data_IF_655735297973
#
_entry.id   IF_655735297973
#
_cell.length_a   1.000
_cell.length_b   1.000
_cell.length_c   1.000
_cell.angle_alpha   90.00
_cell.angle_beta   90.00
_cell.angle_gamma   90.00
#
_symmetry.space_group_name_H-M   'P 1'
#
loop_
_entity.id
_entity.type
_entity.pdbx_description
1 polymer ?
#
# COMPACT_ATOMS: atom_id res chain seq x y z
N UNK A 1 -2.45 -32.72 -8.88
CA UNK A 1 -1.54 -31.71 -8.69
C UNK A 1 -2.10 -30.27 -8.41
N UNK A 2 -2.66 -29.89 -9.17
CA UNK A 2 -3.41 -28.44 -9.15
C UNK A 2 -4.16 -28.21 -7.82
N UNK A 3 -4.45 -29.57 -6.69
CA UNK A 3 -5.25 -29.13 -5.31
C UNK A 3 -4.26 -29.58 -4.25
N UNK A 4 -2.80 -30.28 -4.63
CA UNK A 4 -2.06 -29.98 -3.57
C UNK A 4 -1.19 -28.85 -3.90
N UNK A 5 -1.08 -27.74 -4.17
CA UNK A 5 -0.48 -26.79 -4.75
C UNK A 5 -1.66 -25.62 -4.30
N UNK A 6 -3.04 -25.74 -4.35
CA UNK A 6 -3.97 -24.63 -3.27
C UNK A 6 -3.98 -25.09 -2.47
N UNK A 7 -3.97 -26.28 -2.13
CA UNK A 7 -4.08 -26.63 -0.19
C UNK A 7 -2.55 -26.26 0.24
N UNK A 8 -1.69 -26.07 -0.48
CA UNK A 8 -0.06 -25.06 0.13
C UNK A 8 -0.20 -23.81 0.04
N UNK A 9 -1.35 -23.46 -0.70
CA UNK A 9 -1.57 -21.99 -0.67
C UNK A 9 -2.36 -21.22 0.08
N UNK A 10 -3.07 -21.92 0.02
CA UNK A 10 -4.59 -21.97 1.63
C UNK A 10 -3.59 -22.05 2.90
N UNK A 11 -2.80 -22.61 2.86
CA UNK A 11 -2.10 -23.04 4.23
C UNK A 11 -0.95 -21.96 4.63
N UNK A 12 -1.12 -20.75 3.75
CA UNK A 12 -0.01 -20.13 4.30
C UNK A 12 -0.33 -18.52 4.33
N UNK A 13 0.02 -18.05 5.55
CA UNK A 13 -0.17 -16.18 5.24
C UNK A 13 0.93 -15.69 4.56
N UNK A 14 1.17 -16.28 3.68
CA UNK A 14 2.12 -15.20 2.76
C UNK A 14 1.69 -14.42 1.77
N UNK A 15 1.62 -13.13 2.36
CA UNK A 15 0.91 -11.95 1.38
C UNK A 15 1.83 -11.74 -0.12
N UNK A 16 2.49 -12.36 -0.15
CA UNK A 16 3.17 -12.44 -1.44
C UNK A 16 2.46 -12.51 -2.82
N UNK A 17 2.04 -13.93 -2.52
CA UNK A 17 1.20 -15.15 -3.53
C UNK A 17 -0.05 -14.05 -3.93
N UNK A 18 -0.51 -13.63 -3.01
CA UNK A 18 -1.53 -12.84 -3.24
C UNK A 18 -1.48 -11.77 -3.64
N UNK A 19 -0.29 -11.01 -3.56
CA UNK A 19 0.01 -9.45 -4.12
C UNK A 19 0.39 -9.91 -5.58
N UNK A 20 1.37 -10.93 -5.85
CA UNK A 20 1.30 -11.28 -7.44
C UNK A 20 0.15 -11.41 -8.56
N UNK A 21 -0.78 -12.38 -7.41
CA UNK A 21 -1.75 -13.14 -8.23
C UNK A 21 -2.64 -11.42 -7.96
N UNK A 22 -2.75 -10.46 -7.35
CA UNK A 22 -3.60 -8.85 -7.45
C UNK A 22 -3.14 -8.58 -8.80
N UNK A 23 -1.56 -8.57 -8.75
CA UNK A 23 -0.91 -7.60 -10.07
C UNK A 23 -1.02 -8.27 -11.67
N UNK A 24 -1.46 -9.77 -11.60
CA UNK A 24 -1.47 -10.15 -12.18
C UNK A 24 -3.07 -9.87 -13.04
N UNK A 25 -4.09 -10.08 -12.32
CA UNK A 25 -5.42 -9.69 -12.28
C UNK A 25 -5.07 -8.09 -12.80
N UNK A 26 -4.98 -7.09 -12.16
CA UNK A 26 -5.06 -5.79 -12.50
C UNK A 26 -4.61 -5.45 -13.83
N UNK A 27 -3.40 -5.82 -14.04
CA UNK A 27 -2.52 -5.75 -15.42
C UNK A 27 -3.80 -6.18 -16.42
N UNK A 28 -4.18 -7.78 -16.45
CA UNK A 28 -5.16 -7.97 -17.45
C UNK A 28 -6.27 -6.76 -17.31
N UNK A 29 -7.00 -6.32 -16.58
CA UNK A 29 -8.32 -5.85 -15.91
C UNK A 29 -7.58 -3.85 -16.84
N UNK A 30 -6.62 -3.76 -16.89
CA UNK A 30 -5.95 -2.56 -17.68
C UNK A 30 -5.92 -2.96 -19.37
N UNK A 31 -4.99 -3.99 -19.03
CA UNK A 31 -5.42 -4.27 -20.87
C UNK A 31 -6.89 -4.31 -21.78
N UNK A 32 -7.64 -5.00 -20.70
CA UNK A 32 -9.37 -5.29 -21.02
C UNK A 32 -9.32 -3.67 -21.18
N UNK A 33 -9.62 -2.88 -20.25
CA UNK A 33 -9.57 -1.52 -20.57
C UNK A 33 -9.12 -0.75 -21.82
N UNK A 34 -8.16 -0.84 -21.85
CA UNK A 34 -7.44 -0.45 -22.92
C UNK A 34 -7.72 -0.68 -24.70
N UNK A 35 -8.56 -1.98 -24.48
CA UNK A 35 -8.70 -2.78 -25.73
C UNK A 35 -10.02 -2.49 -26.08
N UNK A 36 -11.13 -2.19 -24.83
CA UNK A 36 -12.26 -1.35 -24.92
C UNK A 36 -12.44 -0.60 -25.38
N UNK A 37 -11.80 0.97 -24.74
CA UNK A 37 -11.89 2.41 -24.66
C UNK A 37 -10.57 2.83 -25.46
N UNK A 38 -9.60 2.39 -26.27
CA UNK A 38 -8.49 3.33 -26.80
C UNK A 38 -8.99 3.96 -27.81
N UNK A 39 -9.44 3.26 -28.98
CA UNK A 39 -10.50 4.22 -30.51
C UNK A 39 -10.81 5.55 -29.69
N UNK A 40 -11.44 5.19 -28.31
CA UNK A 40 -12.16 6.51 -28.03
C UNK A 40 -11.08 7.80 -27.62
N UNK A 41 -10.03 7.65 -27.40
CA UNK A 41 -8.69 8.12 -26.56
C UNK A 41 -8.27 8.94 -28.22
N UNK A 42 -7.85 10.37 -27.72
CA UNK A 42 -7.18 11.41 -28.79
C UNK A 42 -5.60 10.69 -28.12
N UNK A 43 -5.50 9.90 -28.96
CA UNK A 43 -3.93 9.75 -28.64
C UNK A 43 -2.81 9.06 -29.84
N UNK A 44 -1.88 8.99 -30.14
CA UNK A 44 -0.95 8.74 -31.41
C UNK A 44 -1.15 7.37 -31.46
N UNK A 45 -0.46 6.43 -32.62
CA UNK A 45 -0.73 4.79 -32.42
C UNK A 45 0.72 4.82 -32.00
N UNK A 46 1.92 5.93 -31.96
CA UNK A 46 2.61 5.49 -31.07
C UNK A 46 2.36 5.33 -29.47
N UNK A 47 2.36 5.63 -28.81
CA UNK A 47 1.43 5.69 -27.90
C UNK A 47 0.71 4.56 -27.32
N UNK A 48 -0.28 3.99 -28.17
CA UNK A 48 -0.97 3.06 -28.32
C UNK A 48 0.06 2.06 -28.09
N UNK A 49 1.21 2.00 -29.16
CA UNK A 49 2.17 0.47 -29.13
C UNK A 49 3.11 0.96 -27.36
N UNK A 50 3.28 1.90 -27.30
CA UNK A 50 4.17 2.33 -25.68
C UNK A 50 3.29 1.53 -25.08
N UNK A 51 2.08 2.06 -24.70
CA UNK A 51 1.13 1.48 -23.87
C UNK A 51 1.35 0.00 -23.97
N UNK A 52 0.80 -0.66 -25.25
CA UNK A 52 0.56 -2.41 -24.97
C UNK A 52 2.12 -3.05 -24.82
N UNK A 53 3.62 -2.47 -25.34
CA UNK A 53 4.62 -3.14 -24.95
C UNK A 53 4.26 -2.91 -23.43
N UNK A 54 4.41 -1.85 -22.54
CA UNK A 54 4.49 -1.67 -21.30
C UNK A 54 3.66 -2.47 -20.64
N UNK A 55 2.22 -2.93 -20.79
CA UNK A 55 1.59 -3.90 -20.65
C UNK A 55 2.21 -5.40 -20.74
N UNK A 56 2.71 -5.61 -21.99
CA UNK A 56 3.20 -7.07 -22.05
C UNK A 56 4.03 -6.73 -21.30
N UNK A 57 5.13 -5.70 -21.08
CA UNK A 57 6.55 -6.07 -19.98
C UNK A 57 6.16 -6.52 -18.63
N UNK A 58 4.91 -5.71 -18.57
CA UNK A 58 4.80 -5.76 -16.79
C UNK A 58 3.95 -6.81 -16.56
N UNK A 59 3.10 -7.54 -17.58
CA UNK A 59 2.73 -8.91 -17.65
C UNK A 59 3.77 -10.05 -17.48
N UNK A 60 4.66 -9.65 -18.30
CA UNK A 60 5.78 -10.70 -18.31
C UNK A 60 6.87 -10.97 -17.12
N UNK A 61 6.86 -9.80 -16.45
CA UNK A 61 7.68 -9.50 -15.27
C UNK A 61 6.75 -9.88 -14.29
N UNK A 62 5.49 -9.73 -13.89
CA UNK A 62 4.38 -10.54 -13.33
C UNK A 62 4.54 -12.25 -12.72
N UNK A 63 4.53 -12.66 -14.43
CA UNK A 63 4.48 -13.80 -14.36
C UNK A 63 5.71 -14.80 -13.94
N UNK A 64 7.10 -13.66 -14.16
CA UNK A 64 8.44 -14.47 -13.47
C UNK A 64 8.44 -13.89 -12.24
N UNK A 65 7.85 -13.15 -11.52
CA UNK A 65 7.58 -13.26 -9.94
C UNK A 65 7.17 -14.13 -9.68
N UNK A 66 5.75 -14.54 -10.56
CA UNK A 66 4.82 -15.65 -9.78
C UNK A 66 5.49 -16.63 -9.96
N UNK A 67 6.53 -17.18 -11.10
CA UNK A 67 6.80 -18.39 -11.34
C UNK A 67 7.75 -18.51 -10.34
N UNK A 68 8.87 -17.19 -9.56
CA UNK A 68 9.70 -17.52 -8.70
C UNK A 68 9.23 -17.43 -7.50
N UNK A 69 8.25 -17.23 -7.26
CA UNK A 69 7.81 -17.35 -6.08
C UNK A 69 6.89 -19.03 -5.93
N UNK A 70 6.24 -19.48 -6.85
CA UNK A 70 6.62 -21.07 -7.09
C UNK A 70 7.87 -21.73 -6.66
N UNK A 71 9.15 -21.36 -7.47
CA UNK A 71 10.07 -22.16 -7.28
C UNK A 71 10.74 -22.16 -5.87
N UNK A 72 10.90 -20.90 -5.84
CA UNK A 72 11.47 -20.43 -4.29
C UNK A 72 10.83 -19.81 -3.29
N UNK A 73 9.67 -20.67 -2.34
CA UNK A 73 8.57 -20.13 -1.93
C UNK A 73 9.22 -19.17 -0.07
N UNK A 74 10.50 -18.94 -0.35
CA UNK A 74 10.87 -18.28 1.36
C UNK A 74 10.88 -17.04 0.56
N UNK A 75 10.75 -16.71 1.97
CA UNK A 75 10.47 -14.59 1.89
C UNK A 75 11.81 -14.33 1.03
N UNK A 76 11.13 -13.09 0.37
CA UNK A 76 12.76 -12.55 -0.30
C UNK A 76 12.51 -11.14 -0.50
N UNK A 77 13.32 -10.38 -0.05
CA UNK A 77 13.35 -8.51 0.76
C UNK A 77 13.67 -8.26 -1.08
N UNK A 78 14.78 -8.89 -1.68
CA UNK A 78 14.69 -8.52 -3.01
C UNK A 78 13.25 -8.73 -4.03
N UNK A 79 13.14 -9.77 -3.96
CA UNK A 79 11.60 -10.06 -4.76
C UNK A 79 10.85 -9.30 -5.05
N UNK A 80 10.71 -8.80 -3.52
CA UNK A 80 9.25 -7.85 -3.24
C UNK A 80 9.54 -6.45 -3.90
N UNK A 81 10.92 -5.83 -3.30
CA UNK A 81 11.52 -4.64 -3.97
C UNK A 81 11.71 -4.52 -5.41
N UNK A 82 11.75 -5.26 -5.82
CA UNK A 82 11.95 -5.18 -7.10
C UNK A 82 10.17 -5.36 -8.07
N UNK A 83 9.32 -6.29 -7.29
CA UNK A 83 8.04 -5.70 -7.60
C UNK A 83 7.02 -4.62 -7.32
N UNK A 84 7.66 -3.58 -6.21
CA UNK A 84 7.23 -2.66 -5.88
C UNK A 84 7.71 -1.67 -7.13
N UNK A 85 9.06 -1.80 -7.47
CA UNK A 85 10.07 -0.81 -8.33
C UNK A 85 9.10 -1.36 -9.47
N UNK A 86 8.76 -2.15 -10.04
CA UNK A 86 7.54 -2.60 -11.49
C UNK A 86 6.79 -1.86 -11.72
N UNK A 87 5.53 -2.34 -10.34
CA UNK A 87 4.27 -1.53 -9.97
C UNK A 87 4.33 -0.40 -9.91
N UNK A 88 5.11 0.49 -9.46
CA UNK A 88 5.24 2.06 -9.18
C UNK A 88 6.06 2.39 -10.73
N UNK A 89 6.78 1.88 -11.41
CA UNK A 89 7.34 2.74 -12.77
C UNK A 89 6.60 2.45 -13.55
N UNK A 90 5.56 1.15 -13.98
CA UNK A 90 5.03 1.00 -14.71
C UNK A 90 3.39 1.53 -14.83
N UNK A 91 3.30 2.09 -13.41
CA UNK A 91 1.85 2.84 -13.41
C UNK A 91 2.54 4.80 -13.79
N UNK A 92 3.78 4.71 -13.06
CA UNK A 92 4.30 6.31 -13.63
C UNK A 92 4.02 6.15 -15.16
N UNK A 93 5.28 5.29 -15.50
CA UNK A 93 5.06 5.56 -17.26
C UNK A 93 3.69 5.62 -18.06
N UNK A 94 2.85 4.53 -17.44
CA UNK A 94 1.44 4.79 -18.28
C UNK A 94 0.95 6.25 -18.13
N UNK A 95 0.57 6.99 -16.85
CA UNK A 95 0.54 8.42 -16.70
C UNK A 95 1.32 9.09 -17.44
N UNK A 96 2.33 8.97 -17.31
CA UNK A 96 3.04 9.99 -18.01
C UNK A 96 2.98 10.11 -19.27
N UNK A 97 2.99 9.20 -20.21
CA UNK A 97 2.46 8.81 -21.42
C UNK A 97 1.10 8.81 -22.33
N UNK A 98 0.25 8.82 -21.24
CA UNK A 98 -1.49 8.80 -21.73
C UNK A 98 -2.25 9.69 -21.34
N UNK A 99 -1.44 10.65 -19.62
CA UNK A 99 -2.20 11.09 -19.38
C UNK A 99 -3.71 10.86 -18.92
N UNK A 100 -4.58 11.46 -19.51
CA UNK A 100 -6.04 11.52 -19.11
C UNK A 100 -7.02 9.81 -18.84
N UNK A 101 -6.33 9.51 -20.00
CA UNK A 101 -6.61 7.43 -20.14
C UNK A 101 -6.22 7.02 -18.93
N UNK A 102 -4.81 6.86 -18.27
CA UNK A 102 -4.70 6.65 -17.30
C UNK A 102 -4.45 7.27 -15.70
N UNK A 103 -5.18 8.00 -15.92
CA UNK A 103 -5.28 8.98 -14.50
C UNK A 103 -5.78 8.06 -13.55
N UNK A 104 -6.59 7.45 -13.52
CA UNK A 104 -7.72 6.59 -12.63
C UNK A 104 -6.02 5.55 -12.35
N UNK A 105 -5.06 5.39 -12.46
CA UNK A 105 -3.98 4.41 -12.11
C UNK A 105 -3.57 5.35 -10.38
N UNK A 106 -3.35 6.56 -10.47
CA UNK A 106 -3.38 7.06 -9.27
C UNK A 106 -4.35 6.17 -8.11
N UNK A 107 -5.30 6.11 -8.71
CA UNK A 107 -6.00 5.24 -7.04
C UNK A 107 -5.71 4.01 -7.31
N UNK A 108 -4.97 3.44 -8.33
CA UNK A 108 -4.37 1.84 -7.78
C UNK A 108 -3.33 2.14 -6.87
N UNK A 109 -1.98 3.16 -7.58
CA UNK A 109 -0.99 3.79 -6.91
C UNK A 109 -1.18 4.00 -5.32
N UNK A 110 -2.34 4.59 -5.25
CA UNK A 110 -2.31 4.66 -3.62
C UNK A 110 -2.71 3.61 -3.02
N UNK A 111 -3.74 2.69 -3.47
CA UNK A 111 -4.35 1.28 -3.16
C UNK A 111 -2.91 0.10 -3.06
N UNK A 112 -2.16 0.38 -3.69
CA UNK A 112 -0.52 -0.80 -3.37
C UNK A 112 0.12 -0.10 -2.73
N UNK A 113 0.15 1.62 -2.39
CA UNK A 113 0.62 1.87 -1.58
C UNK A 113 0.06 1.54 0.15
N UNK A 114 -1.03 1.65 0.59
CA UNK A 114 -1.44 1.83 1.69
C UNK A 114 -1.68 -0.09 1.49
N UNK A 115 -1.71 -0.52 0.81
CA UNK A 115 -1.97 -2.79 0.89
C UNK A 115 -0.48 -2.89 1.02
N UNK A 116 0.76 -2.25 0.87
CA UNK A 116 1.60 -2.13 1.22
C UNK A 116 2.37 -2.26 2.56
N UNK A 117 1.35 -1.29 3.46
CA UNK A 117 2.27 -0.80 4.72
C UNK A 117 0.68 -1.68 5.47
N UNK A 118 -0.24 -1.95 5.40
CA UNK A 118 -1.22 -2.88 5.69
C UNK A 118 -0.34 -4.59 5.78
N UNK A 119 0.14 -4.76 4.84
CA UNK A 119 1.04 -5.89 4.33
C UNK A 119 2.05 -6.71 5.39
N UNK A 120 3.20 -5.24 5.25
CA UNK A 120 4.12 -5.64 5.81
C UNK A 120 4.43 -4.73 6.42
N UNK A 121 3.73 -4.29 7.27
CA UNK A 121 4.09 -3.28 8.44
C UNK A 121 4.80 -1.93 8.12
N UNK A 122 5.30 -1.53 8.72
CA UNK A 122 5.57 0.53 8.99
C UNK A 122 6.81 0.55 7.96
N UNK A 123 7.61 -0.24 7.91
CA UNK A 123 9.08 -0.07 7.27
C UNK A 123 8.80 -0.39 5.54
N UNK A 124 7.85 -1.20 5.37
CA UNK A 124 6.97 -1.30 3.89
C UNK A 124 6.48 -0.11 3.70
N UNK A 125 5.74 0.39 4.44
CA UNK A 125 4.78 2.06 4.09
C UNK A 125 5.82 3.07 3.65
N UNK A 126 6.82 2.73 4.50
CA UNK A 126 7.68 4.25 3.86
C UNK A 126 8.25 3.85 2.84
N UNK A 127 9.01 2.71 2.37
CA UNK A 127 9.33 2.55 0.82
C UNK A 127 8.54 2.50 -0.15
N UNK A 128 6.78 2.15 0.19
CA UNK A 128 6.36 2.49 -0.60
C UNK A 128 5.74 3.45 -1.02
N UNK A 129 5.75 4.45 -0.02
CA UNK A 129 5.25 6.23 -0.38
C UNK A 129 6.28 6.85 -0.93
N UNK A 130 7.59 6.20 -0.59
CA UNK A 130 9.02 6.99 -1.10
C UNK A 130 8.93 6.55 -2.62
N UNK A 131 8.44 5.46 -3.01
CA UNK A 131 8.39 4.77 -4.56
C UNK A 131 7.25 5.07 -5.34
N UNK A 132 6.09 5.29 -5.07
CA UNK A 132 4.80 6.22 -5.18
C UNK A 132 5.07 7.72 -5.48
N UNK A 133 5.52 8.63 -4.34
CA UNK A 133 5.95 9.84 -4.82
C UNK A 133 6.76 10.04 -5.99
N UNK A 134 7.88 9.68 -5.67
CA UNK A 134 8.60 9.49 -6.98
C UNK A 134 8.41 9.53 -8.28
N UNK A 135 7.23 7.54 -8.36
CA UNK A 135 6.78 7.65 -9.40
C UNK A 135 5.69 8.80 -9.91
N UNK A 136 4.80 9.22 -9.22
CA UNK A 136 3.99 10.98 -9.53
C UNK A 136 4.49 11.54 -9.47
N UNK A 137 5.51 11.75 -8.94
CA UNK A 137 6.35 13.27 -9.04
C UNK A 137 7.44 13.06 -10.39
N UNK A 138 8.07 11.63 -11.18
CA UNK A 138 8.12 12.29 -12.00
C UNK A 138 7.29 12.20 -13.74
N UNK A 139 5.92 11.23 -13.16
CA UNK A 139 4.79 11.55 -14.17
C UNK A 139 4.30 12.62 -14.08
N UNK A 140 4.34 14.04 -13.00
CA UNK A 140 4.49 15.31 -12.77
C UNK A 140 5.04 15.94 -13.98
N UNK A 141 6.81 15.64 -13.69
CA UNK A 141 7.67 16.66 -14.16
C UNK A 141 7.57 16.14 -15.60
N UNK A 142 7.24 15.11 -16.20
CA UNK A 142 7.30 14.65 -17.64
C UNK A 142 6.35 14.66 -18.70
N UNK A 143 4.73 14.74 -17.94
CA UNK A 143 3.38 14.81 -18.34
C UNK A 143 2.68 16.31 -18.98
N UNK A 144 2.91 16.36 -19.75
CA UNK A 144 2.20 17.63 -20.01
C UNK A 144 0.47 18.15 -19.88
N UNK A 145 0.11 16.55 -19.85
CA UNK A 145 -1.24 16.81 -19.20
C UNK A 145 -1.21 16.55 -17.75
N UNK A 146 -0.75 16.63 -16.88
CA UNK A 146 -0.65 17.03 -15.48
C UNK A 146 0.56 17.95 -15.20
N UNK A 147 0.95 18.35 -15.88
CA UNK A 147 1.63 19.71 -16.06
C UNK A 147 0.56 21.43 -16.55
N UNK A 148 -0.81 20.72 -17.10
CA UNK A 148 -1.74 21.81 -17.47
C UNK A 148 -2.54 21.82 -16.23
N UNK A 149 -2.58 20.87 -15.25
CA UNK A 149 -3.35 20.93 -13.94
C UNK A 149 -2.79 20.76 -12.88
N UNK A 150 -1.60 21.53 -12.66
CA UNK A 150 -0.75 21.36 -11.47
C UNK A 150 -1.38 21.52 -10.21
N UNK A 151 -2.30 22.43 -10.06
CA UNK A 151 -3.26 22.66 -8.59
C UNK A 151 -3.54 21.39 -8.56
N UNK A 152 -4.37 20.63 -9.05
CA UNK A 152 -4.82 18.82 -8.79
C UNK A 152 -3.68 18.42 -8.72
N UNK A 153 -2.72 18.12 -9.54
CA UNK A 153 -1.63 17.10 -9.37
C UNK A 153 -0.97 17.28 -8.13
N UNK A 154 -0.19 18.63 -7.34
CA UNK A 154 0.34 18.85 -6.20
C UNK A 154 -0.58 18.50 -4.94
N UNK A 155 -1.80 18.68 -5.15
CA UNK A 155 -2.87 18.04 -3.92
C UNK A 155 -2.79 16.36 -3.96
N UNK A 156 -2.84 15.97 -5.48
CA UNK A 156 -2.86 14.29 -5.38
C UNK A 156 -1.30 13.96 -4.45
N UNK A 157 -0.71 14.27 -5.36
CA UNK A 157 1.08 13.91 -4.43
C UNK A 157 0.87 14.37 -3.34
N UNK A 158 0.35 15.20 -2.79
CA UNK A 158 0.02 15.41 -1.21
C UNK A 158 -0.52 14.52 -0.57
N UNK A 159 -1.54 14.34 -1.13
CA UNK A 159 -2.56 13.26 -0.38
C UNK A 159 -2.12 11.91 -0.70
N UNK A 160 -1.15 11.11 -1.25
CA UNK A 160 -0.24 10.49 -1.75
C UNK A 160 0.63 9.94 -0.21
N UNK A 161 1.16 11.02 -0.09
CA UNK A 161 2.00 10.96 1.10
C UNK A 161 1.48 11.21 2.87
N UNK A 162 0.07 12.56 2.51
CA UNK A 162 -0.37 12.36 3.88
C UNK A 162 -1.53 11.25 3.99
N UNK A 163 -2.07 10.47 3.52
CA UNK A 163 -3.36 9.07 3.69
C UNK A 163 -2.42 8.22 3.74
N UNK A 164 -1.40 7.83 3.44
CA UNK A 164 -0.67 6.31 4.19
C UNK A 164 0.00 6.85 5.90
N UNK A 165 0.54 8.18 5.41
CA UNK A 165 0.97 8.29 7.01
C UNK A 165 0.34 8.63 7.98
N UNK A 166 -0.93 8.84 7.93
CA UNK A 166 -2.01 8.93 8.96
C UNK A 166 -2.67 7.52 9.29
N UNK A 167 -2.62 6.98 8.16
CA UNK A 167 -2.94 5.36 8.46
C UNK A 167 -1.47 4.68 9.28
N UNK A 168 -0.57 4.81 9.04
CA UNK A 168 1.30 4.43 9.84
C UNK A 168 0.57 4.92 11.20
N UNK A 169 0.15 6.09 11.54
CA UNK A 169 0.23 6.50 12.81
C UNK A 169 -0.93 6.05 12.87
N UNK A 170 -2.09 5.57 13.00
CA UNK A 170 -3.33 4.58 13.63
C UNK A 170 -2.87 3.54 14.50
N UNK A 171 -1.84 2.60 12.90
CA UNK A 171 -1.50 1.49 13.11
C UNK A 171 -0.48 1.16 14.77
N UNK A 172 0.21 2.49 14.15
CA UNK A 172 1.33 2.19 15.78
C UNK A 172 0.89 2.44 16.81
N UNK A 173 -0.38 3.63 17.00
CA UNK A 173 -1.27 4.03 18.22
C UNK A 173 -2.05 2.36 18.53
N UNK A 174 -2.38 1.61 17.44
CA UNK A 174 -2.89 0.62 18.42
C UNK A 174 -2.28 -0.38 18.64
N UNK A 175 -0.86 -0.51 17.76
CA UNK A 175 -0.09 -1.91 18.85
C UNK A 175 0.45 -1.02 19.97
N UNK A 176 0.41 0.20 20.29
CA UNK A 176 1.11 0.55 21.67
C UNK A 176 -0.39 0.42 22.41
N UNK A 177 -1.32 0.43 22.16
CA UNK A 177 -2.41 0.21 22.94
C UNK A 177 -2.35 -1.40 23.41
N UNK A 178 -2.41 -2.22 22.83
CA UNK A 178 -1.94 -3.62 22.66
C UNK A 178 -0.84 -4.08 23.75
N UNK A 179 0.35 -3.13 23.60
CA UNK A 179 1.30 -3.69 24.53
C UNK A 179 1.19 -2.83 25.85
N UNK A 180 0.66 -2.09 25.21
CA UNK A 180 0.60 -1.50 27.29
C UNK A 180 -0.25 -2.05 28.06
N UNK A 181 0.07 -2.57 29.26
CA UNK A 181 -0.90 -3.23 30.14
C UNK A 181 -1.98 -2.20 30.80
N UNK A 182 -3.20 -2.51 31.06
CA UNK A 182 -4.28 -1.04 31.32
C UNK A 182 -3.60 -0.77 32.61
N UNK A 183 -3.65 0.83 32.86
CA UNK A 183 -2.95 1.19 34.17
C UNK A 183 -4.00 0.72 35.36
N UNK A 184 -3.07 0.33 36.09
CA UNK A 184 -3.05 -0.68 37.40
C UNK A 184 -4.06 -0.15 38.17
N UNK A 185 -5.58 -0.08 37.88
CA UNK A 185 -6.72 0.79 38.33
C UNK A 185 -6.72 0.12 40.06
N UNK A 186 -6.08 1.23 40.76
CA UNK A 186 -6.51 1.46 41.93
C UNK A 186 -6.68 -0.29 43.09
N UNK A 187 -5.47 -0.37 43.39
CA UNK A 187 -4.98 -1.54 44.76
C UNK A 187 -5.08 -0.16 45.91
N UNK A 188 -4.62 1.45 44.91
CA UNK A 188 -4.47 2.45 46.90
C UNK A 188 -5.60 2.74 46.65
N UNK A 189 -7.06 2.87 46.27
CA UNK A 189 -8.28 3.32 46.42
C UNK A 189 -8.52 2.35 47.83
N UNK A 190 -8.61 0.81 47.70
CA UNK A 190 -8.85 0.11 48.93
C UNK A 190 -8.11 0.66 50.15
N UNK A 191 -6.99 1.05 50.28
CA UNK A 191 -6.34 1.07 51.53
C UNK A 191 -5.86 1.98 52.05
N UNK A 192 -6.78 3.57 51.92
CA UNK A 192 -7.36 4.62 52.10
C UNK A 192 -8.59 4.45 52.76
N UNK A 193 -9.01 3.99 52.64
CA UNK A 193 -10.65 3.52 53.58
C UNK A 193 -10.81 2.89 54.25
N UNK A 194 -9.38 2.18 55.45
CA UNK A 194 -9.29 1.62 56.33
C UNK A 194 -8.88 1.88 57.17
N UNK A 195 -8.45 3.34 57.31
CA UNK A 195 -8.01 4.00 58.82
C UNK A 195 -9.17 4.41 59.29
N UNK A 196 -9.56 3.81 60.56
CA UNK A 196 -10.36 3.78 61.94
C UNK A 196 -10.10 5.45 62.07
N UNK A 197 -11.11 6.56 62.29
CA UNK A 197 -10.70 7.38 63.26
C UNK A 197 -10.42 7.05 65.05
N UNK A 198 -9.65 7.02 65.48
CA UNK A 198 -9.49 7.14 67.18
C UNK A 198 -10.38 8.30 67.78
N UNK A 199 -10.80 7.73 68.57
CA UNK A 199 -12.05 8.68 69.58
C UNK A 199 -11.01 9.81 69.72
N UNK A 200 -11.08 10.80 69.80
CA UNK A 200 -10.69 11.93 70.64
C UNK A 200 -11.37 11.74 72.22
N UNK A 201 -11.02 11.52 73.09
CA UNK A 201 -10.86 11.73 74.42
C UNK A 201 -11.34 13.36 75.13
N UNK A 202 -12.61 13.08 75.64
CA UNK A 202 -12.89 14.60 76.15
C UNK A 202 -12.07 15.19 76.79
N UNK A 203 -11.86 16.36 77.46
CA UNK A 203 -11.02 17.04 78.71
C UNK A 203 -11.75 16.46 80.30
N UNK A 204 -11.19 15.87 80.59
CA UNK A 204 -11.69 16.10 82.71
C UNK A 204 -11.47 17.22 82.83
N UNK A 205 -12.72 17.52 83.57
CA UNK A 205 -13.03 18.82 84.88
C UNK A 205 -12.11 18.29 85.97
#
# INVERSE_FOLDING_TARGET
MLGQLRARLARRADSEHGQALVRIVLILLILAYALTFAQQWQVSRHQLQQLFCLIAIGQGMALVLFGWIVANPQRSHLRRTLGMLSDYGLIGLAMTWMGAPMAFLYVVLLWITIGNGLRFGSEALHNAVAMATLSFGTTLADSSYWQGRLGLAIALLGALIVIPMSLLRTLREHDQAIIKPPPAAGIDAATQHGRIPTPSTPPRV
#
